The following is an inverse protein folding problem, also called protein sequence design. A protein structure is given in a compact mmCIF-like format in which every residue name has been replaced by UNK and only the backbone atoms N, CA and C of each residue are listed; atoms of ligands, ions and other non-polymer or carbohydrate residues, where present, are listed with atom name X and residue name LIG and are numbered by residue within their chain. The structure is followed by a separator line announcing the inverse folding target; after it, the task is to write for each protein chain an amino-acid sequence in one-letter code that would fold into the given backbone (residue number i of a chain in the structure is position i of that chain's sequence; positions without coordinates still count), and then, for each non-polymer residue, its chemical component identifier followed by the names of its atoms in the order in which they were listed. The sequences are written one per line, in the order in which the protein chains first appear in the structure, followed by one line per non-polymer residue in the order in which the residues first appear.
data_IF_780442793103
#
_entry.id   IF_780442793103
#
_cell.length_a   1.000
_cell.length_b   1.000
_cell.length_c   1.000
_cell.angle_alpha   90.00
_cell.angle_beta   90.00
_cell.angle_gamma   90.00
#
_symmetry.space_group_name_H-M   'P 1'
#
loop_
_entity.id
_entity.type
_entity.pdbx_description
1 polymer ?
#
# COMPACT_ATOMS: atom_id res chain seq x y z
N UNK A 1 -0.66 -12.69 21.24
CA UNK A 1 -1.57 -12.87 19.86
C UNK A 1 -2.74 -11.33 19.17
N UNK A 2 -2.39 -10.29 20.05
CA UNK A 2 -2.67 -9.52 19.33
C UNK A 2 -2.01 -8.81 18.49
N UNK A 3 -0.42 -8.48 18.92
CA UNK A 3 0.23 -7.76 18.22
C UNK A 3 0.52 -8.89 16.21
N UNK A 4 0.59 -10.31 16.56
CA UNK A 4 0.72 -11.04 15.61
C UNK A 4 -0.30 -10.46 14.51
N UNK A 5 -1.38 -10.47 14.86
CA UNK A 5 -2.84 -9.82 13.71
C UNK A 5 -2.76 -8.87 13.40
N UNK A 6 -1.89 -7.85 14.15
CA UNK A 6 -1.51 -6.37 13.61
C UNK A 6 -0.20 -6.31 12.61
N UNK A 7 0.35 -7.16 12.83
CA UNK A 7 1.71 -7.39 12.15
C UNK A 7 1.08 -8.17 10.16
N UNK A 8 0.40 -8.71 10.66
CA UNK A 8 0.43 -9.78 9.73
C UNK A 8 -0.78 -8.71 8.42
N UNK A 9 -1.64 -8.17 9.18
CA UNK A 9 -2.63 -6.80 8.48
C UNK A 9 -2.10 -5.93 7.47
N UNK A 10 -0.92 -5.84 8.28
CA UNK A 10 0.11 -4.20 8.01
C UNK A 10 0.89 -5.30 6.65
N UNK A 11 1.32 -6.42 6.67
CA UNK A 11 2.03 -6.88 5.79
C UNK A 11 1.45 -7.40 4.47
N UNK A 12 0.39 -7.50 4.68
CA UNK A 12 -1.04 -8.03 3.40
C UNK A 12 -0.78 -6.91 3.09
N UNK A 13 -0.94 -5.58 3.40
CA UNK A 13 -1.19 -3.80 3.06
C UNK A 13 -0.26 -3.65 2.56
N UNK A 14 0.82 -4.14 2.29
CA UNK A 14 1.83 -3.64 1.61
C UNK A 14 1.89 -4.84 0.50
N UNK A 15 1.80 -6.09 0.28
CA UNK A 15 2.16 -6.88 -0.63
C UNK A 15 0.72 -6.41 -1.53
N UNK A 16 -0.61 -6.41 -1.14
CA UNK A 16 -1.45 -5.76 -1.86
C UNK A 16 -1.42 -4.28 -2.57
N UNK A 17 -0.62 -3.55 -2.00
CA UNK A 17 0.02 -2.30 -2.49
C UNK A 17 1.08 -2.46 -3.95
N UNK A 18 1.78 -3.61 -3.36
CA UNK A 18 2.34 -4.04 -4.69
C UNK A 18 2.08 -4.24 -5.69
N UNK A 19 0.98 -5.26 -5.89
CA UNK A 19 0.64 -6.15 -6.94
C UNK A 19 -0.41 -4.74 -7.83
N UNK A 20 -1.10 -4.07 -6.41
CA UNK A 20 -2.43 -3.27 -7.08
C UNK A 20 -2.03 -2.16 -6.67
N UNK A 21 -1.60 -0.97 -6.87
CA UNK A 21 -1.08 0.16 -6.21
C UNK A 21 -2.65 0.77 -5.39
N UNK A 22 -3.59 0.45 -6.77
CA UNK A 22 -4.85 1.48 -5.85
C UNK A 22 -5.94 0.38 -4.70
N UNK A 23 -5.77 -0.41 -4.86
CA UNK A 23 -6.07 -1.41 -3.77
C UNK A 23 -5.80 -1.15 -2.43
N UNK A 24 -4.08 -0.88 -2.80
CA UNK A 24 -3.25 -0.65 -1.33
C UNK A 24 -3.32 0.58 -1.23
N UNK A 25 -3.31 1.52 -1.90
CA UNK A 25 -4.18 2.98 -1.12
C UNK A 25 -5.94 2.86 -0.47
N UNK A 26 -6.54 2.14 -1.22
CA UNK A 26 -7.31 2.09 -0.53
C UNK A 26 -7.09 1.45 0.98
N UNK A 27 -6.69 -0.04 1.24
CA UNK A 27 -7.08 -0.81 2.03
C UNK A 27 -5.51 0.75 3.16
N UNK A 28 -4.93 0.97 3.18
CA UNK A 28 -3.83 1.79 3.88
C UNK A 28 -4.92 3.30 4.46
N UNK A 29 -5.82 3.85 3.14
CA UNK A 29 -7.03 4.50 3.38
C UNK A 29 -7.57 4.05 4.81
N UNK A 30 -8.18 2.73 4.59
CA UNK A 30 -8.93 1.87 5.26
C UNK A 30 -8.78 2.37 6.79
N UNK A 31 -7.11 1.18 7.07
CA UNK A 31 -6.55 1.30 7.96
C UNK A 31 -6.10 2.76 8.85
N UNK A 32 -5.95 3.59 8.02
CA UNK A 32 -5.63 5.26 8.47
C UNK A 32 -6.74 5.83 8.91
N UNK A 33 -7.89 5.82 8.31
CA UNK A 33 -9.06 6.39 8.86
C UNK A 33 -10.06 5.66 10.22
N UNK A 34 -9.94 4.64 10.41
CA UNK A 34 -10.56 3.80 10.43
C UNK A 34 -10.04 3.46 12.00
N UNK A 35 -8.88 2.89 11.98
CA UNK A 35 -8.01 2.22 13.19
C UNK A 35 -7.23 3.68 13.99
N UNK A 36 -7.93 4.58 13.79
CA UNK A 36 -6.88 5.93 14.04
C UNK A 36 -6.46 6.02 15.91
N UNK A 37 -7.02 5.52 16.95
CA UNK A 37 -6.68 5.49 18.42
C UNK A 37 -5.85 4.24 17.86
N UNK A 38 -5.49 3.12 17.15
CA UNK A 38 -3.86 2.58 17.52
C UNK A 38 -2.99 3.31 16.82
N UNK A 39 -1.80 3.51 17.13
CA UNK A 39 -0.77 4.20 16.61
C UNK A 39 0.17 3.44 15.66
N UNK A 40 -0.12 2.36 16.09
CA UNK A 40 0.64 0.97 14.68
C UNK A 40 -0.04 1.25 13.77
N UNK A 41 -1.50 1.12 13.61
CA UNK A 41 -2.31 1.10 12.64
C UNK A 41 -2.67 2.72 11.48
N UNK A 42 -2.80 3.65 12.61
CA UNK A 42 -2.44 5.00 11.58
C UNK A 42 -1.05 5.51 11.47
N UNK A 43 0.18 4.93 11.82
CA UNK A 43 1.68 5.31 11.61
C UNK A 43 1.70 4.09 9.94
N UNK A 44 1.10 2.84 10.17
CA UNK A 44 0.83 1.85 9.07
C UNK A 44 0.54 2.36 7.83
N UNK A 45 -0.74 2.56 7.90
CA UNK A 45 -1.76 2.95 7.14
C UNK A 45 -1.87 3.95 6.37
N UNK A 46 -0.81 5.06 7.00
CA UNK A 46 -0.12 6.24 6.35
C UNK A 46 1.35 5.62 5.18
N UNK A 47 1.94 4.95 6.06
CA UNK A 47 2.99 4.49 5.00
C UNK A 47 2.69 3.68 3.54
N UNK A 48 1.20 2.46 4.20
CA UNK A 48 1.01 1.85 2.67
C UNK A 48 0.44 2.70 1.87
N UNK A 49 -0.83 3.54 2.19
CA UNK A 49 -0.95 4.47 1.24
C UNK A 49 0.49 5.46 0.17
N UNK A 50 1.51 6.10 1.09
CA UNK A 50 2.51 6.72 0.47
C UNK A 50 3.29 5.42 -0.48
N UNK A 51 3.61 4.24 -0.17
CA UNK A 51 4.03 3.14 -0.84
C UNK A 51 3.70 2.94 -2.13
N UNK A 52 2.04 2.81 -2.05
CA UNK A 52 1.33 2.41 -2.80
C UNK A 52 1.28 3.59 -3.93
N UNK A 53 1.36 4.85 -3.88
CA UNK A 53 1.54 6.15 -4.57
C UNK A 53 2.59 5.68 -5.39
N UNK A 54 3.82 5.67 -4.67
CA UNK A 54 5.50 5.68 -4.81
C UNK A 54 5.22 4.60 -6.15
N UNK A 55 5.08 3.22 -5.87
CA UNK A 55 4.55 1.96 -6.45
C UNK A 55 4.34 2.47 -8.10
N UNK A 56 3.18 2.83 -7.58
CA UNK A 56 1.98 3.63 -8.94
C UNK A 56 2.86 4.53 -9.77
N UNK A 57 3.43 5.29 -9.43
CA UNK A 57 4.47 6.68 -9.93
C UNK A 57 5.96 5.78 -10.76
N UNK A 58 6.28 4.71 -10.10
CA UNK A 58 7.35 3.90 -10.42
C UNK A 58 6.87 3.20 -11.81
N UNK A 59 5.64 2.51 -11.72
CA UNK A 59 5.34 1.76 -12.78
C UNK A 59 4.86 3.04 -13.81
N UNK A 60 4.71 3.97 -13.99
CA UNK A 60 4.11 5.04 -15.19
C UNK A 60 5.30 5.46 -15.41
N UNK A 61 6.46 5.42 -14.59
CA UNK A 61 7.87 6.12 -15.76
C UNK A 61 8.25 4.71 -16.01
N UNK A 62 8.00 3.68 -15.69
CA UNK A 62 8.31 2.29 -16.27
C UNK A 62 8.29 2.17 -17.84
N UNK A 63 6.85 2.35 -17.52
CA UNK A 63 6.20 1.89 -18.96
C UNK A 63 6.09 2.75 -19.78
N UNK A 64 6.68 4.04 -19.39
CA UNK A 64 6.52 5.16 -20.32
C UNK A 64 8.20 5.73 -20.83
N UNK A 65 9.11 5.06 -19.84
CA UNK A 65 10.25 4.96 -20.56
C UNK A 65 10.40 3.83 -21.87
N UNK A 66 9.39 3.28 -21.91
CA UNK A 66 9.62 1.71 -22.40
C UNK A 66 10.60 0.81 -22.24
N UNK A 67 10.98 0.92 -20.69
CA UNK A 67 11.54 0.04 -20.23
C UNK A 67 11.27 -1.34 -20.05
N UNK A 68 9.36 -1.81 -19.87
CA UNK A 68 8.33 -2.60 -20.06
C UNK A 68 7.05 -2.62 -21.13
N UNK A 69 7.20 -3.51 -21.84
CA UNK A 69 5.93 -3.33 -22.97
C UNK A 69 4.80 -2.86 -22.59
N UNK A 70 4.05 -2.10 -22.71
CA UNK A 70 2.93 -1.92 -22.70
C UNK A 70 2.02 -3.13 -22.69
N UNK A 71 1.37 -3.21 -21.38
CA UNK A 71 0.57 -4.05 -21.04
C UNK A 71 -0.87 -3.75 -21.57
N UNK A 72 -1.10 -2.79 -22.56
CA UNK A 72 -2.17 -2.14 -22.95
C UNK A 72 -1.86 -2.53 -24.60
#
# INVERSE_FOLDING_TARGET
MAETKELVIVIVGYLVSLVSPLIGAIIGAVLFFTQKENPFYNKHGKYIIIFAIAVWIISIILVTAGLFPSLF
#
